data_IF_524747165122
#
_entry.id   IF_524747165122
#
_cell.length_a   1.000
_cell.length_b   1.000
_cell.length_c   1.000
_cell.angle_alpha   90.00
_cell.angle_beta   90.00
_cell.angle_gamma   90.00
#
_symmetry.space_group_name_H-M   'P 1'
#
loop_
_entity.id
_entity.type
_entity.pdbx_description
1 polymer ?
#
# COMPACT_ATOMS: atom_id res chain seq x y z
N UNK A 1 3.80 6.26 -45.42
CA UNK A 1 3.60 6.08 -44.10
C UNK A 1 2.49 5.74 -43.37
N UNK A 2 2.14 4.45 -42.89
CA UNK A 2 1.42 4.40 -42.01
C UNK A 2 1.20 4.61 -41.02
N UNK A 3 0.80 6.07 -40.24
CA UNK A 3 0.13 6.19 -39.03
C UNK A 3 -1.17 5.07 -38.50
N UNK A 4 0.12 4.05 -37.82
CA UNK A 4 -0.90 3.12 -37.62
C UNK A 4 -1.31 3.16 -36.14
N UNK A 5 -2.07 3.98 -35.87
CA UNK A 5 -3.24 3.77 -34.47
C UNK A 5 -2.84 2.47 -33.70
N UNK A 6 -2.00 2.38 -32.81
CA UNK A 6 -1.52 1.36 -31.96
C UNK A 6 -3.26 1.39 -31.32
N UNK A 7 -3.97 0.38 -31.64
CA UNK A 7 -5.04 0.15 -31.03
C UNK A 7 -4.36 -1.33 -29.66
N UNK A 8 -3.68 -0.64 -28.70
CA UNK A 8 -3.78 -1.43 -27.35
C UNK A 8 -4.79 -2.28 -27.56
N UNK A 9 -4.87 -3.30 -27.95
CA UNK A 9 -5.86 -4.42 -27.42
C UNK A 9 -5.79 -5.08 -26.58
N UNK A 10 -5.90 -4.45 -25.35
CA UNK A 10 -5.28 -5.11 -24.14
C UNK A 10 -6.59 -5.87 -23.35
N UNK A 11 -6.15 -7.29 -22.60
CA UNK A 11 -6.74 -7.96 -22.31
C UNK A 11 -7.20 -7.24 -20.67
N UNK A 12 -8.19 -7.62 -20.43
CA UNK A 12 -8.75 -7.13 -19.40
C UNK A 12 -7.99 -7.97 -17.96
N UNK A 13 -7.28 -9.28 -18.45
CA UNK A 13 -6.63 -10.27 -16.67
C UNK A 13 -5.32 -9.82 -17.34
N UNK A 14 -4.55 -9.02 -18.01
CA UNK A 14 -3.12 -8.56 -18.11
C UNK A 14 -2.45 -8.28 -16.37
N UNK A 15 -3.26 -8.15 -15.87
CA UNK A 15 -3.33 -7.40 -14.58
C UNK A 15 -2.77 -8.68 -13.73
N UNK A 16 -3.57 -9.61 -14.16
CA UNK A 16 -3.45 -11.30 -12.81
C UNK A 16 -2.09 -11.84 -13.77
N UNK A 17 -1.16 -11.72 -14.71
CA UNK A 17 0.13 -11.80 -15.05
C UNK A 17 1.27 -11.74 -13.98
N UNK A 18 1.47 -10.86 -13.25
CA UNK A 18 2.50 -10.87 -12.42
C UNK A 18 1.82 -11.41 -10.84
N UNK A 19 1.24 -11.44 -10.32
CA UNK A 19 0.40 -12.33 -9.17
C UNK A 19 0.65 -13.61 -9.33
N UNK A 20 0.82 -14.24 -10.61
CA UNK A 20 0.85 -15.64 -11.22
C UNK A 20 1.87 -15.36 -11.13
N UNK A 21 2.83 -14.96 -11.56
CA UNK A 21 4.37 -15.62 -11.85
C UNK A 21 5.33 -15.10 -10.55
N UNK A 22 4.85 -14.49 -9.65
CA UNK A 22 5.18 -14.49 -8.28
C UNK A 22 4.18 -15.46 -7.21
N UNK A 23 3.23 -16.38 -7.46
CA UNK A 23 2.51 -17.08 -6.70
C UNK A 23 1.50 -16.46 -5.71
N UNK A 24 1.35 -15.18 -5.95
CA UNK A 24 0.86 -14.61 -5.08
C UNK A 24 -0.97 -14.64 -5.38
N UNK A 25 -1.27 -15.06 -6.20
CA UNK A 25 -2.51 -15.52 -6.64
C UNK A 25 -3.68 -16.57 -5.86
N UNK A 26 -4.64 -16.02 -5.47
CA UNK A 26 -5.03 -17.07 -5.18
C UNK A 26 -5.74 -18.58 -5.79
N UNK A 27 -5.41 -20.05 -5.24
CA UNK A 27 -5.58 -21.40 -6.22
C UNK A 27 -6.86 -20.90 -7.05
N UNK A 28 -8.34 -20.56 -6.54
CA UNK A 28 -9.08 -20.10 -7.68
C UNK A 28 -8.78 -18.85 -8.73
N UNK A 29 -8.10 -17.64 -8.47
CA UNK A 29 -7.68 -16.69 -9.25
C UNK A 29 -6.66 -17.72 -10.44
N UNK A 30 -5.62 -17.98 -9.62
CA UNK A 30 -4.51 -19.18 -10.79
C UNK A 30 -5.04 -19.59 -11.74
N UNK A 31 -6.32 -20.79 -10.83
CA UNK A 31 -7.04 -22.07 -11.89
C UNK A 31 -7.63 -20.99 -13.34
N UNK A 32 -8.67 -20.11 -12.77
CA UNK A 32 -9.28 -19.10 -13.91
C UNK A 32 -8.03 -18.20 -14.68
N UNK A 33 -6.94 -18.13 -14.47
CA UNK A 33 -5.86 -17.44 -15.26
C UNK A 33 -5.45 -18.39 -15.85
N UNK A 34 -5.00 -19.83 -15.24
CA UNK A 34 -4.40 -20.48 -16.59
C UNK A 34 -5.33 -21.26 -17.69
N UNK A 35 -6.73 -21.11 -16.92
CA UNK A 35 -7.97 -21.26 -18.16
C UNK A 35 -8.14 -20.21 -19.16
N UNK A 36 -7.62 -18.71 -18.98
CA UNK A 36 -8.02 -17.89 -19.73
C UNK A 36 -6.41 -18.03 -20.69
N UNK A 37 -5.01 -17.96 -20.39
CA UNK A 37 -4.19 -17.89 -21.42
C UNK A 37 -4.34 -19.16 -22.32
N UNK A 38 -5.00 -20.28 -21.79
CA UNK A 38 -5.01 -21.26 -23.23
C UNK A 38 -5.75 -20.35 -24.70
N UNK A 39 -6.75 -19.95 -24.86
CA UNK A 39 -7.82 -18.76 -25.68
C UNK A 39 -6.95 -17.41 -25.57
N UNK A 40 -5.99 -17.36 -24.79
CA UNK A 40 -6.08 -15.29 -24.63
C UNK A 40 -4.40 -15.89 -25.45
N UNK A 41 -4.27 -15.51 -26.83
CA UNK A 41 -2.95 -14.89 -27.52
C UNK A 41 -1.84 -13.60 -27.01
N UNK A 42 -3.21 -12.53 -26.66
CA UNK A 42 -2.19 -11.31 -26.02
C UNK A 42 -1.85 -12.11 -24.50
N UNK A 43 -2.24 -12.39 -23.86
CA UNK A 43 -2.00 -12.92 -22.32
C UNK A 43 -0.76 -13.48 -22.15
N UNK A 44 -0.83 -14.86 -23.46
CA UNK A 44 0.06 -15.67 -23.60
C UNK A 44 1.29 -14.47 -24.01
N UNK A 45 1.36 -13.71 -24.69
CA UNK A 45 2.87 -12.68 -25.52
C UNK A 45 3.54 -11.95 -24.18
N UNK A 46 2.53 -11.88 -23.66
CA UNK A 46 2.88 -10.78 -22.56
C UNK A 46 3.42 -11.62 -21.24
N UNK A 47 2.60 -12.76 -21.08
CA UNK A 47 2.94 -13.48 -20.15
C UNK A 47 4.60 -14.18 -20.60
N UNK A 48 5.23 -14.21 -22.04
CA UNK A 48 6.16 -14.81 -22.60
C UNK A 48 7.71 -13.88 -22.30
N UNK A 49 6.50 -12.39 -22.63
CA UNK A 49 7.41 -11.39 -22.59
C UNK A 49 7.91 -11.18 -21.11
N UNK A 50 7.24 -11.23 -20.40
CA UNK A 50 7.74 -10.65 -18.48
C UNK A 50 8.50 -12.01 -18.80
N UNK A 51 8.22 -13.49 -18.81
CA UNK A 51 9.00 -14.55 -18.60
C UNK A 51 10.39 -14.45 -18.63
N UNK A 52 10.47 -13.77 -20.18
CA UNK A 52 11.80 -13.69 -20.64
C UNK A 52 12.95 -12.24 -19.70
N UNK A 53 11.95 -11.53 -19.23
CA UNK A 53 12.74 -10.29 -19.24
C UNK A 53 13.56 -10.69 -17.41
N UNK A 54 12.47 -11.72 -16.61
CA UNK A 54 13.05 -12.26 -15.43
C UNK A 54 14.22 -13.45 -15.27
N UNK A 55 13.68 -14.05 -16.69
CA UNK A 55 14.90 -14.79 -16.74
C UNK A 55 16.48 -14.53 -17.36
N UNK A 56 16.51 -13.37 -17.96
CA UNK A 56 17.80 -12.30 -18.25
C UNK A 56 17.94 -11.85 -17.15
N UNK A 57 16.70 -11.11 -16.18
CA UNK A 57 17.60 -10.63 -14.75
C UNK A 57 18.45 -11.55 -14.02
N UNK A 58 18.08 -12.52 -14.18
CA UNK A 58 18.03 -14.21 -12.89
C UNK A 58 19.63 -14.59 -13.54
N UNK A 59 20.11 -14.36 -14.89
CA UNK A 59 20.69 -14.99 -15.18
C UNK A 59 22.19 -13.90 -15.36
N UNK A 60 22.08 -12.63 -15.52
CA UNK A 60 22.59 -11.83 -15.07
C UNK A 60 23.38 -11.61 -13.84
N UNK A 61 22.41 -12.24 -12.60
CA UNK A 61 22.68 -12.24 -11.40
C UNK A 61 23.72 -13.17 -11.17
N UNK A 62 23.70 -14.03 -11.63
CA UNK A 62 24.40 -15.43 -11.46
C UNK A 62 25.45 -14.89 -12.07
N UNK A 63 25.43 -14.97 -13.30
CA UNK A 63 27.23 -14.64 -13.54
C UNK A 63 28.24 -13.63 -12.82
N UNK A 64 27.30 -12.06 -12.43
CA UNK A 64 27.89 -11.49 -11.65
C UNK A 64 27.90 -11.01 -10.41
N UNK A 65 27.03 -11.96 -9.66
CA UNK A 65 26.68 -11.66 -8.39
C UNK A 65 26.93 -13.07 -7.50
N UNK A 66 27.00 -14.03 -7.73
CA UNK A 66 27.06 -15.47 -7.29
C UNK A 66 27.78 -15.64 -6.44
N UNK A 67 29.14 -14.98 -6.82
CA UNK A 67 30.68 -15.32 -6.20
C UNK A 67 30.77 -14.13 -5.04
N UNK A 68 29.92 -13.15 -5.18
CA UNK A 68 29.95 -12.37 -4.43
C UNK A 68 29.09 -12.80 -2.79
N UNK A 69 29.69 -12.52 -1.88
CA UNK A 69 28.83 -12.80 -0.44
C UNK A 69 28.10 -11.89 -0.06
N UNK A 70 26.90 -12.16 0.68
CA UNK A 70 26.08 -11.31 0.96
C UNK A 70 26.70 -10.51 2.24
N UNK A 71 26.59 -9.74 1.86
CA UNK A 71 27.63 -8.31 3.11
C UNK A 71 26.88 -8.47 4.36
N UNK A 72 27.51 -8.52 5.83
CA UNK A 72 27.03 -8.51 6.49
C UNK A 72 26.32 -7.49 7.57
N UNK A 73 25.42 -6.59 7.32
CA UNK A 73 24.74 -5.87 7.94
C UNK A 73 24.47 -6.10 9.13
N UNK A 74 25.50 -5.41 10.44
CA UNK A 74 24.66 -5.23 12.06
C UNK A 74 23.97 -4.18 12.07
N UNK A 75 22.95 -4.39 12.22
CA UNK A 75 22.11 -2.90 12.83
C UNK A 75 22.48 -2.72 14.11
N UNK A 76 22.95 -1.91 15.13
CA UNK A 76 23.57 -1.15 16.27
C UNK A 76 22.20 -0.62 16.67
N UNK A 77 21.41 -1.66 17.40
CA UNK A 77 20.04 -1.40 18.22
C UNK A 77 20.95 -0.99 19.95
N UNK A 78 21.60 0.37 19.57
CA UNK A 78 21.31 1.57 21.24
C UNK A 78 20.15 1.34 21.69
N UNK A 79 19.63 0.81 23.02
CA UNK A 79 18.78 0.69 23.30
C UNK A 79 18.88 2.01 24.31
N UNK A 80 18.38 3.46 23.54
CA UNK A 80 17.46 3.88 24.79
C UNK A 80 16.47 3.81 24.26
N UNK A 81 15.52 2.78 25.40
CA UNK A 81 13.85 3.09 25.78
C UNK A 81 13.89 4.69 26.03
N UNK A 82 13.75 5.29 24.55
CA UNK A 82 13.09 6.76 24.80
C UNK A 82 11.62 6.30 25.35
N UNK A 83 11.82 6.32 26.92
CA UNK A 83 10.25 6.52 27.56
C UNK A 83 9.64 7.61 26.67
N UNK A 84 8.74 7.58 26.07
CA UNK A 84 7.87 8.30 25.84
C UNK A 84 6.88 8.75 26.49
N UNK A 85 7.19 9.80 27.35
CA UNK A 85 5.81 10.17 28.09
C UNK A 85 4.71 9.91 27.63
N UNK A 86 4.22 9.02 27.63
CA UNK A 86 2.70 8.55 26.73
C UNK A 86 1.53 10.10 26.59
N UNK A 87 0.94 9.96 25.97
CA UNK A 87 -0.10 11.12 26.27
C UNK A 87 -0.70 11.28 27.33
N UNK A 88 -1.09 10.41 28.09
CA UNK A 88 -1.91 10.46 29.11
C UNK A 88 -0.94 11.09 30.28
N UNK A 89 0.45 10.75 30.32
CA UNK A 89 0.98 11.77 31.22
C UNK A 89 0.94 12.98 30.98
N UNK A 90 1.41 13.67 29.57
CA UNK A 90 1.03 15.09 29.52
C UNK A 90 -0.11 15.33 29.88
N UNK A 91 -1.20 14.71 29.30
CA UNK A 91 -3.04 14.89 30.11
C UNK A 91 -3.24 15.47 31.16
N UNK A 92 -2.35 14.59 32.42
CA UNK A 92 -2.57 15.14 33.71
C UNK A 92 -1.94 16.13 33.96
N UNK A 93 -0.72 16.93 33.68
CA UNK A 93 0.19 18.12 34.26
C UNK A 93 -0.67 19.30 33.34
N UNK A 94 -1.92 18.92 32.24
CA UNK A 94 -2.68 20.25 32.45
C UNK A 94 -4.17 19.82 32.79
N UNK A 95 -4.61 19.13 33.43
CA UNK A 95 -5.80 18.98 33.78
C UNK A 95 -6.32 19.63 35.29
N UNK A 96 -5.09 19.90 35.77
CA UNK A 96 -5.07 20.86 37.13
C UNK A 96 -4.70 22.21 37.00
N UNK A 97 -4.79 22.94 35.95
CA UNK A 97 -5.40 24.21 35.79
C UNK A 97 -7.02 24.45 35.31
N UNK A 98 -8.17 23.51 35.28
CA UNK A 98 -9.50 24.25 35.03
C UNK A 98 -10.02 25.19 36.10
N UNK A 99 -10.57 26.79 35.76
CA UNK A 99 -11.41 26.65 37.34
C UNK A 99 -12.52 26.37 37.06
N UNK A 100 -12.93 25.86 38.34
CA UNK A 100 -13.96 25.22 39.26
C UNK A 100 -15.27 26.03 38.78
N UNK A 101 -16.07 25.76 37.44
CA UNK A 101 -17.32 26.84 37.51
C UNK A 101 -17.98 25.99 38.31
N UNK A 102 -18.60 26.87 38.93
CA UNK A 102 -19.25 27.42 39.93
C UNK A 102 -20.90 27.70 38.97
N UNK A 103 -21.91 26.50 39.84
CA UNK A 103 -23.00 26.37 38.85
C UNK A 103 -23.95 27.75 39.51
N UNK A 104 -24.07 28.59 38.23
CA UNK A 104 -25.29 29.80 39.00
C UNK A 104 -26.64 29.96 37.91
N UNK A 105 -28.00 30.09 38.91
CA UNK A 105 -28.95 29.59 38.01
C UNK A 105 -29.51 29.97 36.60
N UNK A 106 -29.51 29.38 35.69
CA UNK A 106 -31.06 29.76 34.84
C UNK A 106 -31.46 31.41 34.72
N UNK A 107 -31.12 32.29 33.70
CA UNK A 107 -32.20 33.54 33.29
C UNK A 107 -32.72 32.79 31.71
N UNK A 108 -34.37 33.02 31.72
CA UNK A 108 -34.97 32.90 31.20
C UNK A 108 -34.63 33.77 29.75
N UNK A 109 -35.04 33.32 28.23
CA UNK A 109 -35.08 34.71 27.16
C UNK A 109 -36.51 34.76 27.27
N UNK A 110 -36.75 36.56 27.33
CA UNK A 110 -37.63 37.36 26.82
C UNK A 110 -37.92 37.78 25.65
N UNK A 111 -38.55 36.96 24.96
CA UNK A 111 -38.85 38.06 23.57
C UNK A 111 -39.91 39.34 23.77
N UNK A 112 -39.53 40.15 22.98
CA UNK A 112 -39.61 41.94 23.22
C UNK A 112 -40.61 41.93 21.45
N UNK A 113 -42.16 41.93 21.76
CA UNK A 113 -42.49 42.05 20.29
C UNK A 113 -42.30 43.02 19.29
N UNK A 114 -42.56 43.21 18.14
CA UNK A 114 -42.85 44.26 17.28
C UNK A 114 -44.05 45.00 17.45
N UNK A 115 -43.69 46.61 17.36
CA UNK A 115 -44.68 47.36 16.97
C UNK A 115 -44.14 48.45 16.15
N UNK A 116 -44.90 48.58 15.06
CA UNK A 116 -44.57 49.82 14.35
C UNK A 116 -43.49 50.57 13.81
#
# INVERSE_FOLDING_TARGET
MLDSTIQVINCERVAEIVPYIYGESAAVERERFELHIVDCGICTDELAAIAEARFSVYEWNQVEFASIPTPNFVIPYDNPVIASEGLIARLKKDLFLYPVFRSGKRQQQHLVPLQY
#
